data_IF_102919442727
#
_entry.id   IF_102919442727
#
_cell.length_a   1.000
_cell.length_b   1.000
_cell.length_c   1.000
_cell.angle_alpha   90.00
_cell.angle_beta   90.00
_cell.angle_gamma   90.00
#
_symmetry.space_group_name_H-M   'P 1'
#
loop_
_entity.id
_entity.type
_entity.pdbx_description
1 polymer ?
#
# COMPACT_ATOMS: atom_id res chain seq x y z
N UNK A 1 -12.25 55.10 -22.59
CA UNK A 1 -11.77 54.79 -21.68
C UNK A 1 -11.51 53.33 -21.84
N UNK A 2 -10.24 52.87 -22.82
CA UNK A 2 -10.23 51.68 -22.58
C UNK A 2 -9.21 50.97 -21.43
N UNK A 3 -9.55 49.98 -20.54
CA UNK A 3 -8.97 49.43 -19.62
C UNK A 3 -7.60 48.79 -20.00
N UNK A 4 -6.42 49.53 -19.54
CA UNK A 4 -5.40 49.03 -20.09
C UNK A 4 -5.27 47.64 -19.05
N UNK A 5 -5.23 46.31 -20.01
CA UNK A 5 -5.13 45.45 -19.47
C UNK A 5 -3.71 45.18 -18.99
N UNK A 6 -3.43 45.37 -17.73
CA UNK A 6 -2.04 45.13 -17.27
C UNK A 6 -1.54 43.37 -17.17
N UNK A 7 -0.76 43.63 -18.08
CA UNK A 7 -0.22 42.15 -18.62
C UNK A 7 0.95 42.13 -17.62
N UNK A 8 0.61 40.44 -16.80
CA UNK A 8 1.04 40.09 -15.16
C UNK A 8 2.75 39.71 -16.30
N UNK A 9 3.33 40.23 -15.35
CA UNK A 9 4.99 40.12 -15.03
C UNK A 9 5.21 38.12 -15.80
N UNK A 10 6.30 37.76 -16.48
CA UNK A 10 6.67 36.46 -16.43
C UNK A 10 7.10 35.99 -15.16
N UNK A 11 7.65 36.87 -14.08
CA UNK A 11 7.85 36.15 -12.67
C UNK A 11 6.87 35.94 -12.34
N UNK A 12 5.45 36.54 -12.44
CA UNK A 12 4.38 36.22 -11.72
C UNK A 12 3.92 35.41 -12.37
N UNK A 13 3.87 34.61 -13.60
CA UNK A 13 3.38 33.81 -14.49
C UNK A 13 4.48 32.35 -13.58
N UNK A 14 5.51 32.19 -13.51
CA UNK A 14 6.34 31.30 -13.00
C UNK A 14 6.04 30.90 -11.33
N UNK A 15 5.74 32.31 -11.15
CA UNK A 15 5.56 32.47 -9.60
C UNK A 15 3.97 31.26 -9.38
N UNK A 16 2.85 31.70 -10.17
CA UNK A 16 2.03 30.83 -10.74
C UNK A 16 2.02 29.18 -10.27
N UNK A 17 2.70 28.90 -11.74
CA UNK A 17 3.08 27.77 -11.69
C UNK A 17 4.18 26.82 -10.91
N UNK A 18 4.59 27.89 -10.07
CA UNK A 18 5.20 26.91 -9.09
C UNK A 18 4.23 26.40 -8.07
N UNK A 19 3.27 26.83 -7.72
CA UNK A 19 1.96 27.28 -6.64
C UNK A 19 1.59 25.90 -7.16
N UNK A 20 0.27 26.01 -8.19
CA UNK A 20 -0.11 25.19 -8.83
C UNK A 20 0.87 23.58 -8.41
N UNK A 21 2.51 23.53 -9.53
CA UNK A 21 2.35 22.38 -9.06
C UNK A 21 2.84 21.88 -7.65
N UNK A 22 2.98 23.03 -6.93
CA UNK A 22 3.00 22.14 -5.39
C UNK A 22 1.83 21.28 -5.07
N UNK A 23 0.32 22.59 -5.01
CA UNK A 23 -0.72 22.13 -5.17
C UNK A 23 -0.84 20.40 -5.73
N UNK A 24 -0.52 20.38 -7.17
CA UNK A 24 -0.76 18.90 -7.61
C UNK A 24 0.07 18.00 -7.04
N UNK A 25 1.38 17.60 -6.66
CA UNK A 25 2.32 16.91 -5.77
C UNK A 25 1.66 16.52 -4.97
N UNK A 26 0.92 17.43 -3.36
CA UNK A 26 0.44 17.47 -2.56
C UNK A 26 -1.12 16.47 -2.73
N UNK A 27 -2.06 17.41 -3.83
CA UNK A 27 -3.56 16.32 -4.29
C UNK A 27 -2.56 14.86 -4.52
N UNK A 28 -1.35 14.58 -5.57
CA UNK A 28 -1.15 13.01 -6.05
C UNK A 28 -0.74 12.45 -4.83
N UNK A 29 0.12 13.25 -3.71
CA UNK A 29 0.56 12.09 -2.49
C UNK A 29 -1.00 12.11 -1.36
N UNK A 30 -1.73 12.83 -1.22
CA UNK A 30 -2.96 12.55 -0.50
C UNK A 30 -3.76 11.30 -1.23
N UNK A 31 -3.73 11.34 -2.09
CA UNK A 31 -4.50 9.78 -3.70
C UNK A 31 -3.42 8.91 -3.21
N UNK A 32 -2.79 8.91 -3.20
CA UNK A 32 -1.82 7.22 -3.05
C UNK A 32 -1.53 7.05 -1.65
N UNK A 33 -1.58 7.70 -0.32
CA UNK A 33 -1.85 7.55 0.69
C UNK A 33 -3.07 6.77 1.08
N UNK A 34 -4.39 7.25 0.41
CA UNK A 34 -5.40 6.41 0.45
C UNK A 34 -5.68 5.24 -0.18
N UNK A 35 -5.00 5.30 -1.55
CA UNK A 35 -4.92 4.01 -1.81
C UNK A 35 -4.32 3.21 -1.19
N UNK A 36 -2.81 3.29 -0.61
CA UNK A 36 -1.94 2.53 0.08
C UNK A 36 -3.08 1.61 1.23
N UNK A 37 -3.79 1.88 1.69
CA UNK A 37 -4.54 1.87 2.93
C UNK A 37 -4.90 0.79 2.38
N UNK A 38 -5.83 0.57 0.97
CA UNK A 38 -6.59 -0.38 0.84
C UNK A 38 -5.70 -1.43 0.06
N UNK A 39 -4.06 -1.20 -0.45
CA UNK A 39 -3.03 -2.25 -0.91
C UNK A 39 -2.54 -2.80 0.80
N UNK A 40 -2.08 -2.11 1.67
CA UNK A 40 -1.88 -2.75 2.93
C UNK A 40 -2.69 -3.55 3.11
N UNK A 41 -4.01 -3.52 3.20
CA UNK A 41 -5.30 -3.93 3.69
C UNK A 41 -5.42 -5.57 2.43
N UNK A 42 -5.16 -5.44 1.31
CA UNK A 42 -5.33 -6.70 0.06
C UNK A 42 -4.13 -7.35 0.99
N UNK A 43 -2.55 -6.76 1.01
CA UNK A 43 -1.98 -7.54 1.18
C UNK A 43 -1.26 -8.35 2.75
N UNK A 44 -2.03 -7.44 3.55
CA UNK A 44 -2.30 -8.57 4.48
C UNK A 44 -3.66 -9.55 4.62
N UNK A 45 -4.30 -9.41 3.93
CA UNK A 45 -5.28 -10.52 4.14
C UNK A 45 -5.00 -11.63 2.86
N UNK A 46 -4.25 -11.08 2.07
CA UNK A 46 -3.63 -12.26 1.14
C UNK A 46 -2.18 -12.88 1.89
N UNK A 47 -2.04 -12.01 3.02
CA UNK A 47 -0.67 -12.56 3.85
C UNK A 47 -1.09 -13.41 4.99
N UNK A 48 -2.32 -13.01 4.76
CA UNK A 48 -3.07 -14.12 6.37
C UNK A 48 -3.73 -15.25 5.63
N UNK A 49 -4.26 -15.00 4.03
CA UNK A 49 -4.79 -16.59 3.88
C UNK A 49 -3.50 -17.58 3.22
N UNK A 50 -2.09 -16.48 2.49
CA UNK A 50 -0.97 -17.52 2.66
C UNK A 50 -0.47 -18.61 3.62
N UNK A 51 -0.19 -17.81 5.07
CA UNK A 51 -0.05 -17.94 5.78
C UNK A 51 -0.47 -19.21 6.31
N UNK A 52 -2.22 -19.08 6.41
CA UNK A 52 -3.30 -20.18 7.00
C UNK A 52 -2.64 -21.57 6.50
N UNK A 53 -2.99 -20.89 5.18
CA UNK A 53 -2.93 -22.23 3.59
C UNK A 53 -1.44 -23.06 4.29
N UNK A 54 -0.45 -22.46 4.24
CA UNK A 54 0.78 -23.05 3.76
C UNK A 54 1.66 -23.28 4.79
N UNK A 55 1.02 -22.72 6.58
CA UNK A 55 1.84 -23.39 7.68
C UNK A 55 0.28 -24.01 8.15
N UNK A 56 -0.81 -24.29 7.82
CA UNK A 56 -1.57 -25.40 9.00
C UNK A 56 -1.68 -26.57 7.40
N UNK A 57 -1.77 -25.91 6.53
CA UNK A 57 -2.26 -26.95 4.94
C UNK A 57 -0.92 -27.15 4.48
N UNK A 58 -0.05 -28.57 4.55
CA UNK A 58 1.19 -28.40 4.22
C UNK A 58 1.30 -28.08 2.53
N UNK A 59 1.49 -26.79 2.15
CA UNK A 59 1.59 -26.31 1.19
C UNK A 59 2.96 -26.92 0.39
N UNK A 60 3.03 -27.22 -0.31
CA UNK A 60 4.91 -28.07 -0.75
C UNK A 60 5.86 -26.58 -1.37
N UNK A 61 6.43 -26.68 -1.30
CA UNK A 61 7.92 -25.38 -1.38
C UNK A 61 7.75 -24.92 -2.68
N UNK A 62 6.83 -25.35 -4.05
CA UNK A 62 6.63 -24.83 -5.21
C UNK A 62 5.34 -23.73 -5.14
N UNK A 63 4.74 -24.31 -4.16
CA UNK A 63 2.70 -23.66 -3.97
C UNK A 63 2.67 -22.37 -4.80
N UNK A 64 3.91 -21.30 -3.94
CA UNK A 64 3.81 -20.16 -4.58
C UNK A 64 4.27 -19.53 -5.63
N UNK A 65 4.98 -20.16 -6.38
CA UNK A 65 5.02 -20.30 -7.59
C UNK A 65 3.85 -20.62 -8.60
N UNK A 66 3.59 -21.79 -8.27
CA UNK A 66 2.02 -21.92 -8.93
C UNK A 66 1.14 -21.19 -9.16
N UNK A 67 0.69 -20.80 -7.71
CA UNK A 67 -0.31 -19.64 -7.36
C UNK A 67 0.10 -18.36 -8.72
N UNK A 68 1.21 -17.92 -8.15
CA UNK A 68 1.81 -16.83 -9.10
C UNK A 68 1.28 -16.82 -10.27
N UNK A 69 1.99 -17.67 -10.91
CA UNK A 69 2.02 -18.15 -12.38
C UNK A 69 0.06 -18.66 -12.80
N UNK A 70 -0.88 -18.95 -11.85
CA UNK A 70 -2.27 -18.65 -11.94
C UNK A 70 -2.69 -17.89 -12.24
N UNK A 71 -2.20 -16.83 -11.23
CA UNK A 71 -2.76 -15.14 -11.30
C UNK A 71 -2.37 -14.59 -12.22
N UNK A 72 -1.15 -14.75 -13.00
CA UNK A 72 -1.22 -14.18 -14.03
C UNK A 72 -2.24 -14.48 -15.61
N UNK A 73 -2.08 -15.58 -15.89
CA UNK A 73 -3.12 -16.38 -16.37
C UNK A 73 -4.37 -15.86 -16.50
N UNK A 74 -4.66 -15.84 -14.90
CA UNK A 74 -6.32 -15.52 -14.67
C UNK A 74 -6.50 -14.06 -14.80
N UNK A 75 -5.80 -12.81 -14.51
CA UNK A 75 -5.99 -11.67 -14.45
C UNK A 75 -4.13 -11.33 -15.72
N UNK A 76 -4.61 -11.38 -16.56
CA UNK A 76 -3.35 -10.55 -17.56
C UNK A 76 -3.01 -9.55 -17.38
N UNK A 77 -1.54 -9.24 -16.95
CA UNK A 77 -1.60 -7.80 -17.04
C UNK A 77 -0.89 -7.70 -15.46
N UNK A 78 -1.46 -8.45 -14.67
CA UNK A 78 -1.40 -8.50 -13.30
C UNK A 78 0.39 -8.29 -13.10
N UNK A 79 0.51 -7.00 -12.54
CA UNK A 79 1.95 -6.93 -11.71
C UNK A 79 1.84 -7.17 -9.99
N UNK A 80 2.96 -7.70 -9.48
CA UNK A 80 2.96 -7.17 -7.74
C UNK A 80 3.12 -8.40 -7.38
N UNK A 81 2.34 -9.50 -8.10
CA UNK A 81 2.10 -10.81 -7.03
C UNK A 81 2.75 -12.21 -7.98
N UNK A 82 4.74 -11.68 -7.62
CA UNK A 82 5.66 -12.72 -7.89
C UNK A 82 5.26 -13.51 -6.87
N UNK A 83 5.97 -15.08 -6.82
CA UNK A 83 5.94 -15.86 -5.80
C UNK A 83 6.93 -15.10 -4.13
N UNK A 84 7.54 -14.50 -4.67
CA UNK A 84 8.66 -13.49 -3.35
C UNK A 84 7.56 -12.50 -2.72
N UNK A 85 6.55 -11.72 -4.03
CA UNK A 85 6.11 -10.95 -3.15
C UNK A 85 4.61 -11.95 -2.46
N UNK A 86 4.18 -13.05 -2.61
CA UNK A 86 3.02 -13.33 -2.35
C UNK A 86 4.43 -14.07 -0.89
N UNK A 87 5.19 -14.54 -0.84
CA UNK A 87 6.16 -14.57 0.46
C UNK A 87 6.28 -13.30 1.10
N UNK A 88 6.34 -12.63 0.77
CA UNK A 88 6.35 -11.05 1.58
C UNK A 88 5.02 -10.57 2.11
N UNK A 89 4.39 -10.84 1.46
CA UNK A 89 2.65 -10.79 2.29
C UNK A 89 2.59 -11.50 2.86
N UNK A 90 2.71 -12.92 2.94
CA UNK A 90 2.89 -13.71 4.19
C UNK A 90 3.26 -13.32 5.45
N UNK A 91 4.98 -12.82 5.42
CA UNK A 91 5.52 -12.28 6.38
C UNK A 91 5.06 -11.21 6.86
N UNK A 92 4.50 -10.20 6.00
CA UNK A 92 3.44 -9.11 6.58
C UNK A 92 2.81 -9.30 7.61
N UNK A 93 2.15 -9.76 7.06
CA UNK A 93 0.84 -10.90 8.20
C UNK A 93 1.05 -11.11 9.24
N UNK A 94 2.32 -12.21 9.24
CA UNK A 94 2.64 -12.64 10.41
C UNK A 94 3.50 -12.11 11.64
N UNK A 95 4.23 -10.82 10.89
CA UNK A 95 5.04 -10.16 12.01
C UNK A 95 4.33 -8.52 12.12
N UNK A 96 2.67 -8.82 11.60
CA UNK A 96 1.83 -7.69 12.46
C UNK A 96 0.35 -8.33 12.69
N UNK A 97 0.17 -9.75 13.34
CA UNK A 97 -0.87 -10.41 13.34
C UNK A 97 -1.88 -9.65 14.92
N UNK A 98 -1.24 -8.71 15.55
CA UNK A 98 -1.79 -7.93 16.36
C UNK A 98 -2.77 -6.66 15.95
N UNK A 99 -3.12 -6.80 14.36
CA UNK A 99 -3.93 -5.60 13.23
C UNK A 99 -4.93 -6.70 13.03
N UNK A 100 -4.86 -8.10 13.10
CA UNK A 100 -6.20 -8.93 13.16
C UNK A 100 -7.64 -8.45 13.98
N UNK A 101 -8.52 -8.08 12.81
CA UNK A 101 -9.65 -7.53 13.80
C UNK A 101 -10.61 -8.62 14.64
N UNK A 102 -10.70 -8.79 16.17
CA UNK A 102 -11.54 -9.58 17.01
C UNK A 102 -12.65 -10.40 16.26
N UNK A 103 -13.34 -9.22 15.57
CA UNK A 103 -14.28 -9.82 14.71
C UNK A 103 -14.13 -10.88 13.89
N UNK A 104 -13.30 -10.94 13.45
CA UNK A 104 -12.42 -12.03 12.50
C UNK A 104 -11.95 -13.15 13.20
N UNK A 105 -11.36 -13.11 14.50
CA UNK A 105 -10.70 -13.58 15.69
C UNK A 105 -11.73 -14.45 16.31
N UNK A 106 -13.32 -13.93 16.09
CA UNK A 106 -14.37 -15.02 16.83
C UNK A 106 -14.80 -15.64 15.74
N UNK A 107 -15.26 -15.47 14.41
CA UNK A 107 -15.42 -16.30 13.42
C UNK A 107 -14.44 -17.64 13.26
N UNK A 108 -13.73 -17.30 13.19
CA UNK A 108 -12.62 -18.83 13.28
C UNK A 108 -12.25 -19.73 14.17
N UNK A 109 -12.46 -18.81 15.55
CA UNK A 109 -12.57 -19.79 16.90
C UNK A 109 -13.92 -20.29 17.49
N UNK A 110 -15.26 -20.12 16.28
CA UNK A 110 -16.68 -20.87 16.67
C UNK A 110 -17.21 -20.68 17.77
N UNK A 111 -17.03 -19.53 18.58
CA UNK A 111 -18.23 -18.53 19.36
C UNK A 111 -19.07 -17.99 18.62
N UNK A 112 -20.30 -18.78 18.68
CA UNK A 112 -21.66 -18.23 18.74
C UNK A 112 -21.87 -17.14 19.19
N UNK A 113 -21.38 -16.23 18.20
CA UNK A 113 -21.53 -14.00 19.36
C UNK A 113 -23.52 -14.02 19.13
N UNK A 114 -24.13 -14.49 19.97
CA UNK A 114 -25.59 -13.95 19.71
C UNK A 114 -26.17 -12.56 19.77
N UNK A 115 -25.16 -11.90 19.03
CA UNK A 115 -25.70 -10.68 18.70
C UNK A 115 -25.95 -10.37 17.25
N UNK A 116 -27.28 -10.09 17.38
CA UNK A 116 -28.15 -9.61 16.47
C UNK A 116 -28.00 -8.53 15.94
N UNK A 117 -27.09 -8.09 14.40
CA UNK A 117 -26.80 -7.60 13.89
C UNK A 117 -25.24 -7.78 12.67
N UNK A 118 -25.91 -8.16 11.52
CA UNK A 118 -24.99 -8.34 10.44
C UNK A 118 -24.08 -9.57 10.36
N UNK A 119 -25.20 -10.72 10.02
CA UNK A 119 -24.83 -11.89 9.31
C UNK A 119 -24.17 -11.74 7.55
N UNK A 120 -23.20 -10.80 7.54
CA UNK A 120 -23.03 -11.08 5.93
C UNK A 120 -22.42 -12.73 6.41
N UNK A 121 -22.67 -13.99 5.62
CA UNK A 121 -21.91 -14.97 5.56
C UNK A 121 -20.64 -14.59 4.60
N UNK A 122 -19.81 -14.52 5.44
CA UNK A 122 -18.65 -14.92 4.62
C UNK A 122 -18.09 -16.02 4.66
N UNK A 123 -18.13 -16.39 3.04
CA UNK A 123 -17.50 -17.79 2.81
C UNK A 123 -16.05 -17.81 3.55
N UNK A 124 -15.50 -19.15 4.05
CA UNK A 124 -14.54 -19.48 4.46
C UNK A 124 -13.61 -19.30 3.63
N UNK A 125 -13.95 -19.42 2.48
CA UNK A 125 -12.62 -19.10 1.24
C UNK A 125 -12.25 -18.06 0.81
N UNK A 126 -13.13 -16.82 0.85
CA UNK A 126 -12.51 -15.60 0.63
C UNK A 126 -12.13 -14.59 1.55
N UNK A 127 -11.34 -13.29 1.31
CA UNK A 127 -10.28 -12.37 1.31
C UNK A 127 -11.26 -11.68 1.87
N UNK A 128 -11.50 -11.49 3.16
CA UNK A 128 -12.26 -9.97 3.68
C UNK A 128 -11.24 -9.07 3.38
N UNK A 129 -11.14 -8.05 2.45
CA UNK A 129 -10.16 -6.92 2.94
C UNK A 129 -10.73 -5.68 3.29
N UNK A 130 -11.82 -6.01 3.45
CA UNK A 130 -12.34 -4.44 4.68
C UNK A 130 -12.67 -4.62 6.12
N UNK A 131 -12.66 -5.70 6.76
CA UNK A 131 -12.77 -6.17 7.81
C UNK A 131 -11.39 -6.74 8.43
N UNK A 132 -10.61 -7.13 7.91
CA UNK A 132 -9.64 -8.22 8.26
C UNK A 132 -8.21 -7.86 8.67
N UNK A 133 -8.35 -6.18 8.20
CA UNK A 133 -7.11 -5.40 9.46
C UNK A 133 -7.88 -4.50 9.69
N UNK A 134 -7.67 -4.38 11.30
CA UNK A 134 -7.81 -3.22 12.55
C UNK A 134 -6.52 -2.40 12.50
N UNK A 135 -6.25 -1.35 12.69
CA UNK A 135 -5.40 -0.65 13.03
C UNK A 135 -5.61 -0.24 14.53
N UNK A 136 -5.06 -0.55 15.08
CA UNK A 136 -4.62 0.00 17.09
C UNK A 136 -4.61 1.30 17.25
N UNK A 137 -5.79 1.86 17.85
CA UNK A 137 -5.76 3.12 18.43
C UNK A 137 -5.35 3.25 19.34
N UNK A 138 -3.94 2.98 20.13
CA UNK A 138 -3.11 2.56 21.06
C UNK A 138 -2.40 3.89 20.77
N UNK A 139 -1.59 4.48 22.14
CA UNK A 139 -0.48 5.49 22.00
C UNK A 139 0.65 4.87 21.14
N UNK A 140 1.08 3.83 21.18
CA UNK A 140 2.22 3.17 21.15
C UNK A 140 2.47 2.62 19.28
N UNK A 141 1.21 2.30 19.05
CA UNK A 141 1.26 2.19 17.48
C UNK A 141 1.14 3.40 16.56
N UNK A 142 2.46 3.34 15.64
CA UNK A 142 2.06 4.61 14.83
C UNK A 142 1.21 4.26 13.82
N UNK A 143 -0.30 4.58 14.22
CA UNK A 143 -1.14 3.95 13.27
C UNK A 143 -1.49 5.07 12.01
N UNK A 144 -1.23 6.63 11.60
CA UNK A 144 -1.00 7.40 10.87
C UNK A 144 0.34 7.09 9.94
N UNK A 145 1.39 6.81 10.70
CA UNK A 145 2.35 6.67 9.98
C UNK A 145 2.41 5.24 9.46
N UNK A 146 2.15 4.21 9.85
CA UNK A 146 2.23 2.86 9.46
C UNK A 146 1.31 2.97 8.00
N UNK A 147 0.28 3.62 7.78
CA UNK A 147 -0.80 3.71 6.81
C UNK A 147 -0.06 4.63 5.71
N UNK A 148 0.57 5.64 6.05
CA UNK A 148 1.39 6.16 5.24
C UNK A 148 2.35 5.61 4.46
N UNK A 149 3.22 4.56 5.21
CA UNK A 149 4.02 4.46 4.77
C UNK A 149 3.92 2.47 3.29
N UNK A 150 4.21 2.89 2.35
CA UNK A 150 4.58 1.57 1.44
C UNK A 150 4.86 0.35 1.99
N UNK A 151 3.74 -0.70 1.25
CA UNK A 151 4.73 -1.78 1.74
C UNK A 151 6.02 -2.30 1.61
N UNK A 152 6.47 -1.94 0.62
CA UNK A 152 7.83 -2.28 0.21
C UNK A 152 8.41 -1.34 1.25
N UNK A 153 8.84 -0.84 1.64
CA UNK A 153 9.23 0.24 2.99
C UNK A 153 8.76 -1.24 3.95
N UNK A 154 7.34 -1.39 4.23
CA UNK A 154 7.42 -2.42 5.58
C UNK A 154 8.27 -3.65 5.27
N UNK A 155 8.34 -4.40 4.07
CA UNK A 155 8.93 -5.55 3.90
C UNK A 155 9.83 -5.42 4.08
N UNK A 156 10.66 -3.88 3.59
CA UNK A 156 12.35 -3.78 3.95
C UNK A 156 12.97 -3.73 5.62
N UNK A 157 11.82 -2.83 6.08
CA UNK A 157 11.45 -2.70 7.48
C UNK A 157 11.66 -4.18 8.27
N UNK A 158 10.95 -4.49 8.14
CA UNK A 158 10.70 -6.42 8.63
C UNK A 158 11.86 -7.04 8.18
N UNK A 159 12.43 -7.16 7.07
CA UNK A 159 13.55 -7.90 6.70
C UNK A 159 14.64 -7.63 7.65
N UNK A 160 14.42 -6.18 8.41
CA UNK A 160 16.30 -5.58 8.98
C UNK A 160 16.19 -5.71 10.58
N UNK A 161 14.96 -5.15 11.02
CA UNK A 161 14.42 -4.59 12.23
C UNK A 161 14.11 -5.99 12.81
N UNK A 162 14.54 -6.29 14.34
CA UNK A 162 14.29 -7.09 15.02
C UNK A 162 13.18 -7.05 16.16
N UNK A 163 13.13 -5.91 16.64
CA UNK A 163 12.06 -5.41 17.43
C UNK A 163 10.93 -4.81 16.92
N UNK A 164 9.90 -4.36 17.78
CA UNK A 164 8.70 -4.05 17.48
C UNK A 164 9.28 -2.29 17.58
N UNK A 165 9.70 -1.73 18.55
CA UNK A 165 10.13 -0.92 18.85
C UNK A 165 11.18 -0.15 17.43
N UNK A 166 12.10 -1.37 16.86
CA UNK A 166 12.84 -0.72 16.17
C UNK A 166 11.80 -0.28 14.93
N UNK A 167 11.25 -1.44 14.70
CA UNK A 167 9.75 -1.19 13.47
C UNK A 167 9.40 0.12 13.46
N UNK A 168 8.64 0.60 14.80
CA UNK A 168 7.88 1.93 14.57
C UNK A 168 8.71 3.07 14.53
N UNK A 169 10.18 2.67 15.20
CA UNK A 169 11.21 3.75 14.49
C UNK A 169 11.42 4.38 13.37
N UNK A 170 11.86 3.31 12.33
CA UNK A 170 11.60 3.55 10.86
C UNK A 170 10.36 3.60 10.33
N UNK A 171 9.15 3.06 10.50
CA UNK A 171 8.39 3.62 9.84
C UNK A 171 7.89 5.31 10.17
N UNK A 172 8.09 5.81 11.92
CA UNK A 172 7.99 6.92 12.08
C UNK A 172 8.78 7.73 11.44
N UNK A 173 9.72 7.26 10.95
CA UNK A 173 10.57 8.29 10.10
C UNK A 173 10.58 8.11 8.52
N UNK A 174 9.90 7.17 8.15
CA UNK A 174 10.31 6.94 6.62
C UNK A 174 8.58 7.68 6.53
N UNK A 175 7.74 7.97 7.13
CA UNK A 175 6.42 8.55 7.27
C UNK A 175 6.52 10.21 7.30
N UNK A 176 7.67 10.82 8.46
CA UNK A 176 7.84 12.10 8.02
C UNK A 176 8.91 12.33 7.14
N UNK A 177 9.84 12.06 7.07
CA UNK A 177 10.67 12.32 6.44
C UNK A 177 11.15 11.92 4.61
N UNK A 178 9.39 11.17 4.06
CA UNK A 178 9.24 10.43 3.14
C UNK A 178 10.11 9.94 2.56
N UNK A 179 10.94 8.98 3.02
CA UNK A 179 12.44 8.44 2.94
C UNK A 179 11.98 7.41 1.46
N UNK A 180 12.96 6.86 0.92
CA UNK A 180 13.11 6.25 -0.34
C UNK A 180 13.32 5.22 0.24
N UNK A 181 13.14 3.86 -0.12
CA UNK A 181 13.75 2.62 0.38
C UNK A 181 14.87 2.13 0.79
N UNK A 182 15.83 3.12 -0.40
CA UNK A 182 17.16 3.12 -0.24
C UNK A 182 17.31 3.75 1.04
N UNK A 183 16.86 5.01 1.09
CA UNK A 183 17.17 5.72 2.07
C UNK A 183 16.95 4.92 3.28
N UNK A 184 15.73 4.67 3.74
CA UNK A 184 15.50 3.75 5.09
C UNK A 184 16.39 2.78 5.13
N UNK A 185 16.64 1.98 3.84
CA UNK A 185 17.74 0.63 4.12
C UNK A 185 19.17 0.99 4.64
N UNK A 186 19.69 2.46 3.77
CA UNK A 186 21.00 2.89 4.45
C UNK A 186 21.04 3.05 5.90
N UNK A 187 20.08 4.25 6.69
CA UNK A 187 19.90 4.33 7.46
C UNK A 187 19.32 3.05 8.77
N UNK A 188 19.16 2.22 8.29
CA UNK A 188 18.85 0.50 8.84
C UNK A 188 20.53 0.48 8.99
N UNK A 189 21.27 0.25 8.09
CA UNK A 189 22.81 -0.45 8.53
C UNK A 189 23.15 0.87 8.74
N UNK A 190 23.39 1.98 9.11
CA UNK A 190 24.08 2.50 10.35
C UNK A 190 23.40 2.87 11.86
N UNK A 191 22.49 2.14 11.79
CA UNK A 191 21.91 1.86 13.16
C UNK A 191 21.32 2.42 13.54
N UNK A 192 20.80 3.53 13.01
CA UNK A 192 20.18 4.99 13.40
C UNK A 192 18.96 4.89 14.38
N UNK A 193 18.89 3.89 14.65
CA UNK A 193 17.88 3.42 15.74
C UNK A 193 18.23 3.67 17.19
N UNK A 194 19.35 3.06 17.41
CA UNK A 194 20.10 3.48 18.60
C UNK A 194 20.89 4.81 18.39
N UNK A 195 21.19 4.83 17.37
CA UNK A 195 22.52 6.49 17.29
C UNK A 195 21.59 7.90 17.18
N UNK A 196 20.63 7.83 16.95
CA UNK A 196 19.66 9.08 16.24
C UNK A 196 18.12 8.67 17.02
N UNK A 197 18.35 8.81 17.99
CA UNK A 197 16.64 8.52 19.16
C UNK A 197 16.05 9.70 18.98
N UNK A 198 16.38 10.94 18.65
CA UNK A 198 15.60 12.36 18.19
C UNK A 198 15.29 12.10 16.78
N UNK A 199 13.79 11.95 16.30
CA UNK A 199 13.46 12.89 14.91
C UNK A 199 13.79 14.05 14.53
N UNK A 200 14.44 15.05 14.26
CA UNK A 200 14.50 16.57 14.03
C UNK A 200 13.05 17.36 14.31
N UNK A 201 12.71 18.05 15.24
CA UNK A 201 11.47 18.20 15.22
C UNK A 201 11.40 19.86 14.57
N UNK A 202 11.49 19.54 12.71
CA UNK A 202 11.81 20.83 11.81
C UNK A 202 10.64 20.70 10.74
N UNK A 203 9.81 19.41 11.54
CA UNK A 203 8.98 18.86 10.48
C UNK A 203 7.77 20.05 10.46
N UNK A 204 7.33 20.63 11.63
CA UNK A 204 5.53 21.29 11.07
C UNK A 204 5.96 22.91 10.68
N UNK A 205 7.76 23.13 10.45
CA UNK A 205 7.60 23.91 9.54
C UNK A 205 8.15 23.75 8.10
N UNK A 206 8.32 22.52 7.74
CA UNK A 206 8.51 22.22 6.51
C UNK A 206 6.84 21.84 6.07
N UNK A 207 5.32 22.64 6.05
CA UNK A 207 4.67 23.08 5.26
C UNK A 207 5.05 22.34 3.71
N UNK A 208 4.27 21.34 3.48
CA UNK A 208 4.89 20.63 2.44
C UNK A 208 5.03 21.50 0.93
N UNK A 209 6.30 22.43 0.80
CA UNK A 209 6.87 22.97 -0.15
C UNK A 209 7.03 21.58 -1.44
N UNK A 210 6.85 22.58 -2.54
CA UNK A 210 7.98 21.43 -3.40
C UNK A 210 8.93 20.83 -3.87
N UNK A 211 9.70 20.41 -2.96
CA UNK A 211 11.03 19.27 -2.96
C UNK A 211 9.73 18.52 -1.81
N UNK A 212 9.61 18.68 -0.82
CA UNK A 212 8.71 17.72 0.07
C UNK A 212 7.68 16.72 -0.45
N UNK A 213 6.32 17.60 -1.08
CA UNK A 213 5.62 16.86 -1.83
C UNK A 213 6.06 16.18 -2.69
N UNK A 214 7.38 16.60 -3.60
CA UNK A 214 7.52 15.39 -4.53
C UNK A 214 8.63 14.47 -4.25
N UNK A 215 9.18 14.50 -2.73
CA UNK A 215 9.96 13.44 -2.18
C UNK A 215 8.70 12.50 -1.65
N UNK A 216 7.56 13.02 -1.19
CA UNK A 216 6.24 12.11 -0.64
C UNK A 216 5.49 11.56 -1.96
N UNK A 217 5.65 11.82 -2.84
CA UNK A 217 5.23 11.11 -4.10
C UNK A 217 6.05 10.54 -4.90
N UNK A 218 7.05 10.25 -4.75
CA UNK A 218 8.41 9.93 -5.03
C UNK A 218 9.01 8.50 -4.60
N UNK A 219 8.10 8.94 -3.15
CA UNK A 219 8.16 7.50 -2.00
C UNK A 219 6.92 5.86 -2.02
N UNK A 220 6.19 6.42 -3.14
CA UNK A 220 4.95 5.36 -3.75
C UNK A 220 6.02 4.96 -5.16
N UNK A 221 6.52 5.83 -6.01
CA UNK A 221 6.89 5.35 -6.88
C UNK A 221 7.89 3.94 -7.25
N UNK A 222 8.13 3.78 -6.18
CA UNK A 222 8.95 2.72 -6.01
C UNK A 222 8.13 1.02 -5.73
N UNK A 223 6.37 1.11 -5.21
CA UNK A 223 5.75 0.27 -4.78
C UNK A 223 5.03 -0.28 -6.05
N UNK A 224 4.83 -0.17 -7.22
CA UNK A 224 4.03 -1.13 -8.34
C UNK A 224 2.85 -0.30 -7.94
N UNK A 225 2.61 0.70 -7.14
CA UNK A 225 1.12 1.25 -6.79
C UNK A 225 0.62 1.89 -8.11
N UNK A 226 1.52 2.45 -9.04
CA UNK A 226 0.76 2.83 -10.68
C UNK A 226 0.42 1.35 -11.31
N UNK A 227 1.12 0.10 -10.53
CA UNK A 227 0.74 -1.09 -11.43
C UNK A 227 -0.82 -1.68 -11.21
N UNK A 228 -0.83 -1.31 -9.73
CA UNK A 228 -2.49 -1.81 -8.82
C UNK A 228 -3.29 -0.60 -9.80
N UNK A 229 -3.23 0.47 -9.88
CA UNK A 229 -4.51 1.27 -10.72
C UNK A 229 -4.06 1.32 -11.89
N UNK A 230 -3.52 0.78 -12.93
CA UNK A 230 -3.65 0.59 -14.53
C UNK A 230 -4.22 -0.14 -14.62
N UNK A 231 -5.20 -0.20 -14.56
CA UNK A 231 -6.90 -1.67 -14.47
C UNK A 231 -6.74 -1.15 -16.67
N UNK A 232 -6.36 -0.35 -17.35
CA UNK A 232 -6.31 -0.83 -18.71
C UNK A 232 -4.93 -1.74 -19.04
N UNK A 233 -4.71 -2.55 -18.39
CA UNK A 233 -3.99 -3.40 -18.61
C UNK A 233 -4.77 -4.85 -18.41
N UNK A 234 -5.58 -4.98 -17.39
CA UNK A 234 -6.17 -5.70 -16.37
C UNK A 234 -7.57 -6.16 -17.24
N UNK A 235 -7.38 -6.83 -18.31
CA UNK A 235 -9.01 -7.19 -18.94
C UNK A 235 -9.57 -8.54 -18.25
N UNK A 236 -10.19 -8.31 -17.70
CA UNK A 236 -11.30 -9.52 -17.66
C UNK A 236 -11.94 -9.94 -18.98
N UNK A 237 -11.63 -11.46 -19.79
CA UNK A 237 -11.79 -11.88 -20.41
C UNK A 237 -13.46 -12.56 -20.20
N UNK A 238 -14.07 -11.71 -20.34
CA UNK A 238 -16.06 -12.55 -20.68
C UNK A 238 -15.87 -13.16 -21.49
N UNK A 239 -16.76 -14.37 -21.67
CA UNK A 239 -16.24 -14.92 -22.77
C UNK A 239 -17.30 -14.71 -23.96
N UNK A 240 -18.18 -13.61 -23.79
CA UNK A 240 -19.62 -12.78 -24.53
C UNK A 240 -18.71 -11.68 -25.16
N UNK A 241 -16.82 -11.60 -24.79
CA UNK A 241 -16.16 -10.01 -25.76
C UNK A 241 -15.54 -11.27 -27.01
N UNK A 242 -15.38 -12.08 -27.11
CA UNK A 242 -14.91 -12.65 -27.78
C UNK A 242 -15.73 -12.74 -29.51
N UNK A 243 -17.11 -12.68 -29.03
CA UNK A 243 -17.66 -12.34 -30.69
C UNK A 243 -18.35 -11.32 -31.00
N UNK A 244 -18.53 -10.30 -30.43
CA UNK A 244 -17.84 -8.90 -31.22
C UNK A 244 -16.73 -8.59 -32.05
N UNK A 245 -15.73 -8.95 -31.62
CA UNK A 245 -14.50 -8.55 -32.69
C UNK A 245 -14.83 -9.56 -33.50
N UNK A 246 -15.39 -10.98 -34.21
CA UNK A 246 -15.83 -11.92 -35.08
C UNK A 246 -16.76 -10.79 -36.11
N UNK A 247 -17.23 -10.49 -35.47
CA UNK A 247 -18.64 -9.38 -36.72
C UNK A 247 -18.12 -8.49 -36.85
N UNK A 248 -17.17 -7.65 -36.62
CA UNK A 248 -16.28 -6.11 -36.92
C UNK A 248 -15.54 -6.38 -38.14
N UNK A 249 -14.39 -7.98 -38.17
CA UNK A 249 -14.18 -8.34 -39.15
C UNK A 249 -14.80 -8.60 -40.65
N UNK A 250 -16.05 -9.33 -40.90
CA UNK A 250 -17.02 -9.53 -41.76
C UNK A 250 -17.67 -8.13 -42.25
N UNK A 251 -17.44 -7.47 -42.23
CA UNK A 251 -17.74 -5.68 -42.18
C UNK A 251 -17.05 -5.06 -43.13
N UNK A 252 -15.87 -4.99 -43.05
CA UNK A 252 -15.01 -3.97 -43.73
C UNK A 252 -14.24 -4.62 -45.01
#
# INVERSE_FOLDING_TARGET
>A
MTMEQSQLSPSTYNHAAEVIKTAILQGQYEALKGENRIQLAVYFGIGKYVSQNSRKEKWGSSALAVISERLRKILPGLRGFSAESLKKMRQFYESWTMLESEATVAVQNGYENNSVIAITEFDENEIDIYHGMSVPNTTDFPATEFLTVPFTHHSRILSKAKTLSERYYYIRRCAHEHLSVDAVVQLMKEDAFHTQQSIPNNFSKTMMNAKGARKAVMMFKDEYALDFINVEEIGERDSEDIDERVVEQQRA
#
